data_IF_909579226266
#
_entry.id   IF_909579226266
#
_cell.length_a   1.000
_cell.length_b   1.000
_cell.length_c   1.000
_cell.angle_alpha   90.00
_cell.angle_beta   90.00
_cell.angle_gamma   90.00
#
_symmetry.space_group_name_H-M   'P 1'
#
loop_
_entity.id
_entity.type
_entity.pdbx_description
1 polymer ?
#
# COMPACT_ATOMS: atom_id res chain seq x y z
N UNK A 1 24.21 -14.29 -28.48
CA UNK A 1 23.83 -15.52 -29.28
C UNK A 1 22.64 -15.73 -28.78
N UNK A 2 21.63 -16.38 -29.60
CA UNK A 2 20.14 -16.96 -28.92
C UNK A 2 20.12 -17.55 -28.17
N UNK A 3 19.38 -17.55 -26.81
CA UNK A 3 19.59 -18.10 -25.63
C UNK A 3 18.78 -19.80 -25.97
N UNK A 4 18.95 -20.80 -25.18
CA UNK A 4 18.72 -21.77 -25.39
C UNK A 4 17.65 -22.18 -25.09
N UNK A 5 16.63 -22.50 -25.66
CA UNK A 5 15.12 -22.65 -25.56
C UNK A 5 14.32 -22.79 -23.90
N UNK A 6 15.23 -24.30 -23.33
CA UNK A 6 14.87 -24.36 -22.26
C UNK A 6 15.56 -23.50 -21.30
N UNK A 7 16.32 -22.66 -21.52
CA UNK A 7 16.55 -21.38 -20.66
C UNK A 7 15.38 -20.43 -20.80
N UNK A 8 14.60 -20.37 -21.42
CA UNK A 8 13.95 -19.36 -22.22
C UNK A 8 12.64 -19.89 -21.22
N UNK A 9 12.52 -20.57 -21.54
CA UNK A 9 11.23 -21.46 -20.43
C UNK A 9 11.05 -21.21 -19.32
N UNK A 10 12.48 -21.55 -18.66
CA UNK A 10 12.94 -21.13 -17.37
C UNK A 10 12.49 -20.07 -17.09
N UNK A 11 13.29 -18.62 -17.81
CA UNK A 11 12.48 -17.33 -17.04
C UNK A 11 11.27 -17.45 -17.54
N UNK A 12 9.91 -18.04 -18.40
CA UNK A 12 9.11 -17.60 -18.90
C UNK A 12 8.37 -18.19 -17.80
N UNK A 13 8.36 -19.22 -17.30
CA UNK A 13 7.98 -19.77 -16.29
C UNK A 13 7.72 -18.80 -14.41
N UNK A 14 9.34 -18.81 -14.18
CA UNK A 14 9.46 -18.05 -13.20
C UNK A 14 8.87 -16.64 -12.88
N UNK A 15 9.16 -15.69 -14.51
CA UNK A 15 8.39 -14.20 -14.95
C UNK A 15 6.64 -14.20 -14.61
N UNK A 16 6.12 -15.60 -15.07
CA UNK A 16 4.91 -15.55 -14.60
C UNK A 16 4.54 -15.97 -13.24
N UNK A 17 5.16 -16.98 -12.65
CA UNK A 17 5.19 -17.31 -10.85
C UNK A 17 5.49 -15.83 -10.46
N UNK A 18 6.19 -15.47 -10.26
CA UNK A 18 6.03 -14.11 -9.38
C UNK A 18 4.98 -13.18 -10.04
N UNK A 19 5.18 -12.90 -11.28
CA UNK A 19 3.33 -11.86 -11.37
C UNK A 19 2.43 -12.79 -10.87
N UNK A 20 2.07 -14.00 -11.06
CA UNK A 20 0.70 -14.22 -9.62
C UNK A 20 0.85 -13.72 -8.81
N UNK A 21 2.10 -13.94 -8.00
CA UNK A 21 2.49 -14.03 -6.88
C UNK A 21 2.44 -12.52 -6.32
N UNK A 22 2.78 -11.44 -7.01
CA UNK A 22 2.98 -10.25 -6.78
C UNK A 22 1.09 -10.06 -7.00
N UNK A 23 0.35 -10.02 -7.82
CA UNK A 23 -0.68 -10.25 -7.91
C UNK A 23 -1.77 -10.72 -6.71
N UNK A 24 -1.34 -11.74 -6.42
CA UNK A 24 -2.15 -12.28 -5.06
C UNK A 24 -1.54 -11.38 -4.04
N UNK A 25 -0.27 -10.58 -3.32
CA UNK A 25 0.17 -9.85 -2.58
C UNK A 25 -0.55 -8.56 -2.19
N UNK A 26 -0.75 -8.19 -3.99
CA UNK A 26 -1.39 -6.91 -4.53
C UNK A 26 -3.16 -7.19 -3.72
N UNK A 27 -3.54 -8.13 -4.60
CA UNK A 27 -4.90 -8.07 -4.01
C UNK A 27 -5.09 -8.19 -2.28
N UNK A 28 -4.25 -9.07 -1.65
CA UNK A 28 -4.31 -9.22 -0.36
C UNK A 28 -4.32 -8.05 0.46
N UNK A 29 -3.36 -7.09 -0.14
CA UNK A 29 -2.98 -5.97 0.50
C UNK A 29 -4.62 -5.09 0.32
N UNK A 30 -5.29 -4.92 -0.79
CA UNK A 30 -6.06 -4.38 -0.93
C UNK A 30 -7.40 -4.61 -0.10
N UNK A 31 -7.16 -6.30 0.26
CA UNK A 31 -8.41 -6.58 1.01
C UNK A 31 -8.21 -6.23 1.97
N UNK A 32 -7.32 -6.23 2.70
CA UNK A 32 -6.88 -5.96 4.01
C UNK A 32 -7.01 -4.43 4.25
N UNK A 33 -6.84 -3.60 3.27
CA UNK A 33 -6.98 -1.85 3.49
C UNK A 33 -8.53 -2.01 3.65
N UNK A 34 -9.27 -2.54 2.80
CA UNK A 34 -10.81 -2.38 2.19
C UNK A 34 -11.19 -2.45 3.81
N UNK A 35 -10.92 -4.13 4.71
CA UNK A 35 -11.34 -4.41 5.53
C UNK A 35 -11.43 -3.91 7.21
N UNK A 36 -10.14 -2.71 6.79
CA UNK A 36 -9.62 -1.74 7.97
C UNK A 36 -9.97 -0.66 7.68
N UNK A 37 -10.24 0.00 6.48
CA UNK A 37 -10.87 1.46 6.29
C UNK A 37 -12.09 1.63 7.51
N UNK A 38 -12.78 1.13 7.74
CA UNK A 38 -14.39 1.44 8.58
C UNK A 38 -13.50 1.44 9.94
N UNK A 39 -12.66 0.75 10.57
CA UNK A 39 -12.44 0.68 11.70
C UNK A 39 -11.12 1.82 11.79
N UNK A 40 -10.62 2.10 11.15
CA UNK A 40 -9.61 3.22 10.82
C UNK A 40 -10.59 4.76 11.19
N UNK A 41 -11.19 4.82 10.36
CA UNK A 41 -12.01 5.79 10.07
C UNK A 41 -12.92 6.10 11.58
N UNK A 42 -13.28 4.86 11.96
CA UNK A 42 -14.07 5.48 13.18
C UNK A 42 -13.44 5.39 14.38
N UNK A 43 -11.50 4.50 14.27
CA UNK A 43 -10.96 5.20 15.46
C UNK A 43 -10.53 6.91 15.58
N UNK A 44 -10.49 7.01 14.00
CA UNK A 44 -10.15 8.49 13.90
C UNK A 44 -10.92 9.75 14.41
N UNK A 45 -11.77 9.11 14.31
CA UNK A 45 -13.38 10.28 14.82
C UNK A 45 -13.34 9.92 16.30
N UNK A 46 -13.23 8.74 16.59
CA UNK A 46 -12.95 8.68 18.29
C UNK A 46 -12.13 9.41 19.02
N UNK A 47 -10.69 9.60 18.17
CA UNK A 47 -9.71 10.36 18.68
C UNK A 47 -9.63 11.61 18.39
N UNK A 48 -10.42 12.05 17.57
CA UNK A 48 -10.74 13.81 17.17
C UNK A 48 -11.49 14.43 18.81
N UNK A 49 -12.92 13.50 18.87
CA UNK A 49 -13.93 13.69 19.53
C UNK A 49 -12.81 14.02 21.27
N UNK A 50 -12.93 12.93 21.10
CA UNK A 50 -11.68 12.97 22.70
C UNK A 50 -10.80 13.97 22.94
N UNK A 51 -9.98 14.22 21.51
CA UNK A 51 -9.41 15.44 21.86
C UNK A 51 -9.91 16.72 21.74
N UNK A 52 -10.80 16.32 21.41
CA UNK A 52 -11.94 18.00 21.62
C UNK A 52 -12.32 17.67 23.30
N UNK A 53 -12.90 16.88 23.87
CA UNK A 53 -13.47 16.90 24.88
C UNK A 53 -11.68 17.17 26.04
N UNK A 54 -10.57 16.40 25.65
CA UNK A 54 -9.33 16.92 26.07
C UNK A 54 -9.17 18.31 26.24
N UNK A 55 -9.29 19.30 25.30
CA UNK A 55 -9.27 20.41 24.95
C UNK A 55 -10.11 21.47 26.18
N UNK A 56 -11.60 20.88 26.52
CA UNK A 56 -12.21 21.83 27.38
C UNK A 56 -11.92 21.08 28.69
N UNK A 57 -11.29 20.18 29.38
CA UNK A 57 -11.10 19.39 30.88
C UNK A 57 -9.44 19.97 31.23
N UNK A 58 -8.32 20.58 30.16
CA UNK A 58 -7.96 20.76 30.56
C UNK A 58 -7.53 22.29 30.75
N UNK A 59 -6.54 21.75 32.54
CA UNK A 59 -6.64 23.44 33.11
C UNK A 59 -7.90 23.54 34.08
N UNK A 60 -8.93 22.70 33.73
CA UNK A 60 -9.80 23.01 34.55
C UNK A 60 -10.25 21.77 35.95
N UNK A 61 -9.80 20.12 35.49
CA UNK A 61 -9.64 19.31 35.86
C UNK A 61 -8.49 18.34 35.59
N UNK A 62 -7.64 18.28 36.34
CA UNK A 62 -6.20 17.37 36.21
C UNK A 62 -6.19 15.80 35.99
N UNK A 63 -7.43 15.29 37.29
CA UNK A 63 -7.16 13.88 37.01
C UNK A 63 -7.73 13.50 36.09
N UNK A 64 -9.18 14.39 35.39
CA UNK A 64 -9.77 13.83 34.32
C UNK A 64 -9.00 14.38 33.06
N UNK A 65 -7.74 15.43 33.03
CA UNK A 65 -7.32 16.13 31.87
C UNK A 65 -6.04 14.39 31.18
N UNK A 66 -5.68 13.84 33.14
CA UNK A 66 -4.98 12.60 32.45
C UNK A 66 -5.16 11.80 32.09
N UNK A 67 -6.52 11.13 32.72
CA UNK A 67 -7.54 10.06 32.36
C UNK A 67 -7.72 10.19 30.69
N UNK A 68 -8.28 11.20 29.83
CA UNK A 68 -8.27 11.60 28.93
C UNK A 68 -7.52 11.77 28.01
N UNK A 69 -6.07 12.48 28.37
CA UNK A 69 -5.01 11.90 27.92
C UNK A 69 -4.30 10.40 27.28
N UNK A 70 -4.73 9.39 28.57
CA UNK A 70 -3.96 8.36 28.33
C UNK A 70 -5.27 7.67 27.36
N UNK A 71 -6.35 7.93 27.30
CA UNK A 71 -7.31 7.22 26.40
C UNK A 71 -7.04 7.45 24.93
N UNK A 72 -6.40 9.00 24.33
CA UNK A 72 -6.71 9.33 23.54
C UNK A 72 -5.28 9.03 22.57
N UNK A 73 -3.93 8.44 24.08
CA UNK A 73 -2.65 7.78 22.99
C UNK A 73 -2.94 6.21 23.24
N UNK A 74 -3.98 5.94 23.98
CA UNK A 74 -4.52 4.65 23.39
C UNK A 74 -5.29 3.88 22.24
N UNK A 75 -5.85 5.14 21.46
CA UNK A 75 -6.61 4.99 20.41
C UNK A 75 -5.28 5.57 19.16
N UNK A 76 -4.89 6.50 19.38
CA UNK A 76 -3.64 7.04 18.52
C UNK A 76 -2.69 5.81 18.37
N UNK A 77 -2.37 4.94 19.11
CA UNK A 77 -1.44 4.23 19.51
C UNK A 77 -1.70 2.79 18.40
N UNK A 78 -3.01 2.26 18.49
CA UNK A 78 -3.85 1.84 17.92
C UNK A 78 -4.00 1.71 16.08
N UNK A 79 -4.23 3.20 16.14
CA UNK A 79 -4.49 3.97 14.72
C UNK A 79 -3.01 3.38 14.03
N UNK A 80 -1.81 4.23 14.34
CA UNK A 80 -0.75 3.88 14.28
C UNK A 80 0.07 2.07 13.87
N UNK A 81 -0.28 1.74 14.70
CA UNK A 81 -0.47 -0.12 14.55
C UNK A 81 -1.09 -0.30 13.40
N UNK A 82 -2.16 -0.29 13.35
CA UNK A 82 -2.89 -0.67 11.57
C UNK A 82 -2.44 0.13 10.45
N UNK A 83 -1.78 1.03 10.74
CA UNK A 83 -1.05 1.51 9.57
C UNK A 83 0.23 1.00 9.62
N UNK A 84 0.92 1.00 10.29
CA UNK A 84 2.01 0.08 10.31
C UNK A 84 1.99 -1.31 9.64
N UNK A 85 1.18 -1.85 10.10
CA UNK A 85 0.97 -3.17 9.39
C UNK A 85 0.45 -3.01 8.30
N UNK A 86 -0.29 -1.75 7.35
CA UNK A 86 0.08 -1.80 5.58
C UNK A 86 1.32 -0.83 5.49
N UNK A 87 2.06 -0.70 5.90
CA UNK A 87 3.07 -0.08 5.72
C UNK A 87 4.16 -1.44 5.37
N UNK A 88 4.52 -2.64 6.02
CA UNK A 88 4.97 -3.73 6.30
C UNK A 88 4.28 -4.93 5.16
N UNK A 89 3.20 -4.55 5.09
CA UNK A 89 2.39 -5.73 3.69
C UNK A 89 3.24 -4.98 2.14
N UNK A 90 3.16 -3.50 2.39
CA UNK A 90 4.11 -2.54 1.24
C UNK A 90 5.20 -3.24 0.89
N UNK A 91 5.91 -3.03 1.95
CA UNK A 91 7.23 -3.22 2.03
C UNK A 91 7.73 -4.45 1.64
N UNK A 92 7.21 -6.10 2.08
CA UNK A 92 6.73 -6.66 1.36
C UNK A 92 6.59 -7.12 -0.23
N UNK A 93 5.88 -6.40 -0.54
CA UNK A 93 5.42 -6.17 -2.31
C UNK A 93 6.51 -5.33 -2.95
N UNK A 94 6.94 -4.42 -2.22
CA UNK A 94 7.94 -4.05 -2.94
C UNK A 94 9.13 -4.06 -3.01
N UNK A 95 9.92 -5.59 -1.81
CA UNK A 95 10.94 -6.44 -1.99
C UNK A 95 10.27 -7.47 -2.99
N UNK A 96 10.06 -7.93 -3.58
CA UNK A 96 9.04 -8.92 -4.37
C UNK A 96 8.86 -8.02 -6.11
N UNK A 97 8.83 -7.37 -5.95
CA UNK A 97 8.96 -6.19 -6.80
C UNK A 97 10.07 -5.86 -8.16
N UNK A 98 11.41 -6.03 -6.39
CA UNK A 98 12.68 -5.72 -6.78
C UNK A 98 12.87 -7.07 -7.45
N UNK A 99 12.63 -8.13 -6.79
CA UNK A 99 12.71 -9.16 -7.14
C UNK A 99 12.87 -9.79 -8.65
N UNK A 100 11.38 -9.32 -9.12
CA UNK A 100 10.94 -9.47 -10.15
C UNK A 100 11.88 -8.21 -11.89
N UNK A 101 12.20 -7.26 -11.08
CA UNK A 101 13.00 -6.63 -11.87
C UNK A 101 14.12 -6.93 -12.27
N UNK A 102 15.09 -7.28 -11.08
CA UNK A 102 15.92 -8.17 -11.19
C UNK A 102 16.00 -9.36 -12.24
N UNK A 103 14.90 -10.08 -12.16
CA UNK A 103 15.00 -11.09 -12.93
C UNK A 103 14.99 -10.45 -14.42
N UNK A 104 13.86 -9.96 -14.56
CA UNK A 104 14.09 -9.18 -15.95
C UNK A 104 15.29 -8.93 -17.00
N UNK A 105 15.82 -8.33 -15.78
CA UNK A 105 17.17 -7.75 -15.87
C UNK A 105 18.24 -8.84 -16.43
N UNK A 106 18.19 -9.86 -15.51
CA UNK A 106 19.14 -10.81 -15.90
C UNK A 106 18.82 -11.73 -17.21
N UNK A 107 17.30 -11.86 -17.54
CA UNK A 107 16.96 -12.24 -19.19
C UNK A 107 17.17 -11.56 -20.10
N UNK A 108 17.23 -9.76 -19.84
CA UNK A 108 17.69 -9.10 -21.31
C UNK A 108 19.80 -9.18 -20.79
N UNK A 109 20.10 -9.12 -20.28
CA UNK A 109 21.27 -9.41 -20.10
C UNK A 109 21.54 -10.65 -20.93
N UNK A 110 21.07 -11.67 -20.72
CA UNK A 110 21.63 -12.74 -20.70
C UNK A 110 21.36 -12.97 -22.61
N UNK A 111 20.43 -12.55 -22.84
CA UNK A 111 19.51 -12.24 -24.51
C UNK A 111 20.25 -11.65 -25.11
N UNK A 112 21.66 -11.02 -24.69
CA UNK A 112 22.24 -9.54 -25.20
C UNK A 112 21.42 -8.69 -25.54
N UNK A 113 20.10 -8.36 -25.47
CA UNK A 113 19.05 -7.67 -26.22
C UNK A 113 19.22 -6.38 -25.44
N UNK A 114 19.17 -5.04 -26.32
CA UNK A 114 19.10 -3.51 -25.75
C UNK A 114 17.85 -3.03 -25.17
N UNK A 115 16.61 -4.02 -25.13
CA UNK A 115 15.44 -3.38 -24.37
C UNK A 115 14.78 -4.28 -23.92
N UNK A 116 14.19 -4.46 -23.27
CA UNK A 116 12.79 -5.34 -22.36
C UNK A 116 11.85 -5.78 -23.05
N UNK A 117 11.74 -7.00 -23.25
CA UNK A 117 10.31 -7.47 -23.89
C UNK A 117 9.04 -5.97 -23.45
N UNK A 118 8.58 -5.65 -24.94
CA UNK A 118 7.11 -4.93 -24.49
C UNK A 118 6.06 -5.25 -22.83
N UNK A 119 5.66 -6.86 -23.77
CA UNK A 119 5.32 -7.23 -22.68
C UNK A 119 5.69 -6.95 -21.23
N UNK A 120 6.57 -7.74 -20.90
CA UNK A 120 7.55 -7.11 -19.39
C UNK A 120 7.64 -5.92 -19.39
N UNK A 121 8.22 -5.20 -20.17
CA UNK A 121 7.86 -3.91 -19.52
C UNK A 121 6.39 -2.99 -18.99
N UNK A 122 5.38 -3.82 -19.86
CA UNK A 122 4.13 -3.22 -19.60
C UNK A 122 3.89 -3.52 -18.19
N UNK A 123 4.18 -4.76 -17.75
CA UNK A 123 4.07 -5.64 -15.97
C UNK A 123 4.98 -4.24 -15.35
N UNK A 124 6.28 -4.55 -15.37
CA UNK A 124 7.02 -3.56 -14.68
C UNK A 124 6.31 -2.36 -14.37
N UNK A 125 5.82 -1.52 -15.40
CA UNK A 125 5.60 0.18 -15.49
C UNK A 125 4.66 -0.24 -14.43
N UNK A 126 3.24 -1.24 -14.79
CA UNK A 126 2.08 -1.37 -13.56
C UNK A 126 2.65 -1.36 -12.57
N UNK A 127 3.37 -2.50 -12.17
CA UNK A 127 4.12 -2.79 -10.92
C UNK A 127 4.46 -1.69 -10.22
N UNK A 128 5.30 -1.24 -10.38
CA UNK A 128 6.32 0.33 -10.07
C UNK A 128 5.04 1.22 -9.57
N UNK A 129 4.15 1.58 -10.87
CA UNK A 129 3.19 2.85 -10.83
C UNK A 129 2.03 2.22 -9.70
N UNK A 130 2.03 1.04 -9.55
CA UNK A 130 0.87 0.67 -8.18
C UNK A 130 1.51 0.68 -7.05
N UNK A 131 2.46 0.22 -6.76
CA UNK A 131 3.29 0.08 -5.49
C UNK A 131 3.82 1.38 -5.36
N UNK A 132 3.97 2.52 -6.09
CA UNK A 132 4.43 3.96 -5.76
C UNK A 132 3.12 4.73 -5.05
N UNK A 133 1.87 4.50 -6.59
CA UNK A 133 0.37 4.83 -5.46
C UNK A 133 -0.03 4.13 -4.35
N UNK A 134 0.45 3.04 -4.06
CA UNK A 134 -0.07 2.54 -2.87
C UNK A 134 0.58 3.48 -1.21
N UNK A 135 1.95 3.22 -1.64
CA UNK A 135 3.03 3.77 -0.78
C UNK A 135 2.67 5.17 -0.31
N UNK A 136 2.48 5.96 -1.60
CA UNK A 136 2.16 7.51 -1.48
C UNK A 136 1.16 7.76 -0.45
N UNK A 137 -0.20 6.45 -0.89
CA UNK A 137 -1.35 6.79 0.15
C UNK A 137 -1.31 6.26 1.83
N UNK A 138 -0.68 5.52 1.67
CA UNK A 138 -0.30 5.38 3.45
C UNK A 138 0.49 6.44 3.82
N UNK A 139 1.67 6.92 3.71
CA UNK A 139 2.73 8.16 3.22
C UNK A 139 1.64 9.39 3.63
N UNK A 140 0.34 9.20 3.19
CA UNK A 140 0.00 10.43 3.63
C UNK A 140 -1.42 10.08 4.49
N UNK A 141 -1.81 9.18 5.05
CA UNK A 141 -2.05 8.05 5.99
C UNK A 141 -1.05 8.01 7.72
N UNK A 142 0.09 7.97 7.34
CA UNK A 142 0.71 8.69 8.81
C UNK A 142 0.93 9.89 8.55
N UNK A 143 1.26 11.02 7.56
CA UNK A 143 1.17 12.29 7.79
C UNK A 143 -0.13 12.89 8.35
N UNK A 144 -1.30 12.51 7.74
CA UNK A 144 -2.77 12.86 8.51
C UNK A 144 -2.61 12.45 10.05
N UNK A 145 -2.56 11.26 10.49
CA UNK A 145 -2.41 10.75 11.30
C UNK A 145 -1.75 11.63 12.33
N UNK A 146 -0.44 12.13 12.41
CA UNK A 146 0.06 12.99 12.95
C UNK A 146 -0.20 13.81 13.50
N UNK A 147 -1.11 15.02 12.37
CA UNK A 147 -1.84 16.18 12.95
C UNK A 147 -2.94 16.00 13.58
N UNK A 148 -3.67 14.27 13.88
CA UNK A 148 -4.62 14.15 15.01
C UNK A 148 -4.11 13.74 16.24
N UNK A 149 -2.33 13.54 16.93
CA UNK A 149 -2.08 13.51 18.28
C UNK A 149 -2.72 14.05 19.18
N UNK A 150 -2.71 13.36 19.99
CA UNK A 150 -3.30 13.83 21.56
C UNK A 150 -3.11 15.45 21.88
N UNK A 151 -1.68 15.48 21.94
CA UNK A 151 -1.32 16.86 22.20
C UNK A 151 -1.70 18.32 21.15
N UNK A 152 -1.90 17.96 20.10
CA UNK A 152 -2.26 19.17 19.23
C UNK A 152 -4.00 19.30 18.99
N UNK A 153 -4.37 20.06 18.94
CA UNK A 153 -5.86 20.95 18.68
C UNK A 153 -5.96 20.61 17.22
N UNK A 154 -6.21 19.59 16.68
CA UNK A 154 -6.60 18.64 15.46
C UNK A 154 -7.88 19.93 14.74
N UNK A 155 -7.99 20.92 14.03
CA UNK A 155 -8.58 21.19 13.59
C UNK A 155 -9.79 19.87 12.73
N UNK A 156 -11.29 20.17 12.68
CA UNK A 156 -11.67 18.91 11.71
C UNK A 156 -11.37 18.62 10.31
N UNK A 157 -10.19 19.73 9.52
CA UNK A 157 -10.17 19.56 8.15
C UNK A 157 -9.02 18.75 8.30
N UNK A 158 -7.96 18.15 9.16
CA UNK A 158 -7.39 17.22 9.75
C UNK A 158 -8.13 15.51 9.44
N UNK A 159 -9.00 15.22 10.37
CA UNK A 159 -9.47 13.92 10.27
C UNK A 159 -10.00 14.25 8.77
N UNK A 160 -11.26 15.04 8.23
CA UNK A 160 -11.41 14.74 7.09
C UNK A 160 -10.68 14.40 6.23
N UNK A 161 -9.54 15.22 6.05
CA UNK A 161 -7.70 14.96 5.06
C UNK A 161 -7.50 13.31 5.54
N UNK A 162 -7.36 13.36 6.57
CA UNK A 162 -7.05 11.58 7.12
C UNK A 162 -8.38 10.33 6.48
N UNK A 163 -9.60 11.16 6.80
CA UNK A 163 -10.76 9.86 6.01
C UNK A 163 -10.43 9.75 4.84
N UNK A 164 -10.11 10.72 3.78
CA UNK A 164 -9.90 11.05 2.15
C UNK A 164 -9.05 10.09 1.73
N UNK A 165 -7.56 10.10 2.68
CA UNK A 165 -6.70 9.08 2.69
C UNK A 165 -6.96 7.46 2.51
N UNK A 166 -7.91 7.40 3.53
CA UNK A 166 -8.52 5.96 3.29
C UNK A 166 -8.79 5.26 2.15
N UNK A 167 -9.29 6.49 1.37
CA UNK A 167 -9.68 6.07 0.13
C UNK A 167 -8.57 5.92 -0.92
N UNK A 168 -8.76 5.35 -2.13
CA UNK A 168 -7.66 5.55 -3.16
C UNK A 168 -8.87 6.08 -4.03
N UNK A 169 -8.28 7.24 -5.40
CA UNK A 169 -9.02 7.29 -5.70
C UNK A 169 -9.92 6.84 -7.05
N UNK A 170 -10.94 6.79 -7.56
CA UNK A 170 -11.24 5.63 -8.84
C UNK A 170 -10.35 5.48 -10.12
N UNK A 171 -9.92 6.57 -10.32
CA UNK A 171 -8.86 6.36 -11.84
C UNK A 171 -7.56 5.13 -11.06
N UNK A 172 -7.50 5.34 -9.65
CA UNK A 172 -6.29 4.24 -9.42
C UNK A 172 -7.14 3.31 -8.84
N UNK A 173 -7.77 3.21 -8.57
CA UNK A 173 -8.23 1.67 -8.26
C UNK A 173 -8.60 1.26 -9.37
N UNK A 174 -9.31 1.54 -10.75
CA UNK A 174 -10.02 1.56 -11.57
C UNK A 174 -8.35 0.76 -12.64
N UNK A 175 -7.05 1.47 -12.67
CA UNK A 175 -5.98 0.84 -12.90
C UNK A 175 -5.23 -0.11 -11.89
N UNK A 176 -5.55 -0.45 -11.00
CA UNK A 176 -5.04 -1.29 -10.33
C UNK A 176 -5.55 -2.87 -10.67
N UNK A 177 -6.61 -2.70 -10.79
CA UNK A 177 -7.61 -3.59 -10.99
C UNK A 177 -7.42 -4.50 -11.94
N UNK A 178 -7.64 -3.34 -13.24
CA UNK A 178 -7.04 -3.46 -14.61
C UNK A 178 -5.96 -4.19 -15.29
N UNK A 179 -4.51 -3.56 -14.29
CA UNK A 179 -3.78 -4.49 -14.24
C UNK A 179 -3.80 -5.81 -13.43
N UNK A 180 -4.28 -5.98 -12.97
CA UNK A 180 -4.54 -7.12 -12.03
C UNK A 180 -5.07 -8.44 -12.83
N UNK A 181 -6.25 -7.84 -13.05
CA UNK A 181 -6.85 -8.79 -14.58
C UNK A 181 -6.10 -9.19 -15.77
N UNK A 182 -4.84 -8.31 -16.18
CA UNK A 182 -4.34 -8.39 -17.14
C UNK A 182 -3.03 -9.56 -16.91
N UNK A 183 -2.59 -9.51 -15.51
CA UNK A 183 -1.61 -10.91 -15.02
C UNK A 183 -2.71 -12.02 -14.76
N UNK A 184 -3.40 -12.08 -14.36
CA UNK A 184 -4.51 -13.48 -14.47
C UNK A 184 -4.90 -13.79 -16.18
N UNK A 185 -4.44 -13.07 -16.44
CA UNK A 185 -5.32 -13.58 -17.84
C UNK A 185 -3.73 -14.16 -18.98
N UNK A 186 -2.55 -14.62 -18.03
CA UNK A 186 -1.71 -15.23 -18.44
C UNK A 186 -1.85 -17.13 -17.90
N UNK A 187 -3.00 -16.73 -17.28
CA UNK A 187 -3.12 -18.39 -17.47
C UNK A 187 -4.16 -19.05 -18.99
N UNK A 188 -4.37 -17.69 -20.11
CA UNK A 188 -4.83 -18.36 -20.79
C UNK A 188 -3.91 -17.73 -21.97
N UNK A 189 -3.31 -16.26 -21.62
CA UNK A 189 -2.36 -16.17 -23.11
C UNK A 189 -1.06 -15.75 -22.49
N UNK A 190 0.08 -16.68 -22.26
CA UNK A 190 1.08 -16.90 -21.54
C UNK A 190 2.52 -15.96 -22.50
N UNK A 191 3.32 -15.44 -21.52
CA UNK A 191 4.25 -14.63 -21.50
C UNK A 191 4.68 -14.49 -22.84
N UNK A 192 4.85 -13.25 -24.02
CA UNK A 192 5.16 -13.30 -24.91
C UNK A 192 7.12 -12.96 -24.86
N UNK A 193 7.80 -13.15 -24.68
CA UNK A 193 9.28 -13.03 -24.41
C UNK A 193 10.07 -12.48 -26.05
#
# INVERSE_FOLDING_TARGET
MLLPADRLEQYKASLEQQLKHLATSIRSYLCLKSATTPELSNKANRLWELGQRYQLVKGSNQAATVALLSVCQDVYRSLQDSISKLVSELGQISAHVIDFEIECLHLNNEQQQTKIPAALMEFRNFLEESLKLLQNQVKYLELHLSQLQPKFSAPESSLEAFKSDLHLSEPAEARITLGLAKIERLAIFPLTL
#
